data_IF_828103816234
#
_entry.id   IF_828103816234
#
_cell.length_a   1.000
_cell.length_b   1.000
_cell.length_c   1.000
_cell.angle_alpha   90.00
_cell.angle_beta   90.00
_cell.angle_gamma   90.00
#
_symmetry.space_group_name_H-M   'P 1'
#
loop_
_entity.id
_entity.type
_entity.pdbx_description
1 polymer ?
#
# COMPACT_ATOMS: atom_id res chain seq x y z
N UNK A 1 -37.15 -16.08 45.31
CA UNK A 1 -35.63 -15.87 44.82
C UNK A 1 -35.59 -14.57 45.42
N UNK A 2 -34.24 -14.30 46.37
CA UNK A 2 -34.23 -12.34 46.97
C UNK A 2 -33.74 -11.53 45.75
N UNK A 3 -34.12 -10.53 46.23
CA UNK A 3 -33.51 -9.31 45.40
C UNK A 3 -31.73 -9.28 46.07
N UNK A 4 -31.47 -9.74 46.63
CA UNK A 4 -29.57 -9.96 46.80
C UNK A 4 -28.95 -10.62 45.97
N UNK A 5 -29.76 -11.74 45.74
CA UNK A 5 -29.38 -12.86 44.31
C UNK A 5 -29.17 -12.28 43.34
N UNK A 6 -30.31 -11.35 42.67
CA UNK A 6 -30.21 -10.57 41.27
C UNK A 6 -29.30 -9.33 41.18
N UNK A 7 -28.74 -9.20 42.62
CA UNK A 7 -27.47 -7.96 42.49
C UNK A 7 -26.00 -9.32 42.14
N UNK A 8 -25.79 -10.06 43.36
CA UNK A 8 -24.79 -10.68 42.28
C UNK A 8 -25.02 -11.54 41.55
N UNK A 9 -26.23 -12.07 40.63
CA UNK A 9 -25.81 -12.43 39.51
C UNK A 9 -25.38 -11.00 38.34
N UNK A 10 -25.50 -10.11 38.47
CA UNK A 10 -25.20 -9.08 37.56
C UNK A 10 -23.64 -8.63 37.84
N UNK A 11 -23.16 -8.98 38.63
CA UNK A 11 -21.93 -8.84 39.19
C UNK A 11 -20.97 -9.87 39.16
N UNK A 12 -21.44 -11.32 38.47
CA UNK A 12 -20.98 -12.48 38.02
C UNK A 12 -20.46 -12.26 36.85
N UNK A 13 -21.35 -11.13 35.76
CA UNK A 13 -21.43 -11.51 34.25
C UNK A 13 -19.42 -10.24 34.52
N UNK A 14 -19.75 -9.10 35.03
CA UNK A 14 -18.54 -8.66 35.69
C UNK A 14 -17.31 -9.31 36.04
N UNK A 15 -17.61 -10.43 36.93
CA UNK A 15 -15.94 -10.88 37.28
C UNK A 15 -15.69 -12.22 35.86
N UNK A 16 -16.18 -12.33 35.31
CA UNK A 16 -15.70 -13.39 34.40
C UNK A 16 -15.10 -12.49 33.02
N UNK A 17 -15.91 -11.46 32.95
CA UNK A 17 -15.29 -10.64 31.87
C UNK A 17 -14.19 -9.88 32.24
N UNK A 18 -13.30 -9.84 33.88
CA UNK A 18 -12.25 -9.18 34.71
C UNK A 18 -12.45 -8.14 34.61
N UNK A 19 -13.38 -7.14 34.60
CA UNK A 19 -13.86 -5.89 35.16
C UNK A 19 -14.38 -5.65 36.59
N UNK A 20 -14.21 -6.45 37.23
CA UNK A 20 -14.67 -6.31 38.99
C UNK A 20 -13.37 -5.77 39.72
N UNK A 21 -13.14 -5.18 40.57
CA UNK A 21 -12.21 -4.40 41.70
C UNK A 21 -12.41 -5.65 42.50
N UNK A 22 -10.50 -5.89 43.08
CA UNK A 22 -10.48 -6.45 44.03
C UNK A 22 -11.50 -6.55 45.60
N UNK A 23 -12.17 -5.87 45.59
CA UNK A 23 -13.14 -5.76 46.46
C UNK A 23 -14.26 -6.37 46.33
N UNK A 24 -14.72 -6.25 44.81
CA UNK A 24 -16.34 -6.92 44.77
C UNK A 24 -16.22 -8.09 44.61
N UNK A 25 -14.42 -8.46 43.97
CA UNK A 25 -14.32 -9.91 43.79
C UNK A 25 -14.51 -10.87 45.20
N UNK A 26 -13.89 -9.87 46.73
CA UNK A 26 -13.70 -10.96 47.81
C UNK A 26 -15.60 -10.98 47.70
N UNK A 27 -16.14 -9.72 47.96
CA UNK A 27 -17.94 -9.76 48.17
C UNK A 27 -18.72 -10.82 47.33
N UNK A 28 -18.54 -11.16 46.48
CA UNK A 28 -19.27 -12.27 45.40
C UNK A 28 -18.24 -13.57 45.98
N UNK A 29 -17.11 -13.32 46.00
CA UNK A 29 -16.57 -15.12 46.14
C UNK A 29 -17.06 -15.67 47.38
N UNK A 30 -17.17 -14.28 48.69
CA UNK A 30 -17.93 -14.74 49.85
C UNK A 30 -19.18 -15.27 49.55
N UNK A 31 -20.07 -14.35 48.92
CA UNK A 31 -21.64 -15.07 48.54
C UNK A 31 -21.43 -16.41 47.81
N UNK A 32 -20.77 -16.67 46.69
CA UNK A 32 -20.84 -17.72 46.57
C UNK A 32 -20.54 -18.82 46.91
N UNK A 33 -19.24 -18.90 48.22
CA UNK A 33 -19.54 -20.29 48.90
C UNK A 33 -20.61 -20.27 49.75
N UNK A 34 -21.53 -19.35 49.88
CA UNK A 34 -23.05 -19.49 51.00
C UNK A 34 -24.07 -19.92 50.11
N UNK A 35 -24.17 -19.67 48.71
CA UNK A 35 -25.46 -19.81 47.23
C UNK A 35 -25.07 -20.54 46.51
N UNK A 36 -25.26 -21.42 46.16
CA UNK A 36 -25.69 -22.68 45.17
C UNK A 36 -26.13 -22.60 43.83
N UNK A 37 -27.53 -21.74 43.97
CA UNK A 37 -27.94 -21.12 42.43
C UNK A 37 -27.08 -20.04 41.84
N UNK A 38 -26.21 -18.99 42.87
CA UNK A 38 -25.34 -18.17 41.98
C UNK A 38 -24.06 -19.27 41.86
N UNK A 39 -23.70 -19.64 42.44
CA UNK A 39 -22.39 -20.88 42.03
C UNK A 39 -22.26 -21.83 40.59
N UNK A 40 -24.00 -22.09 40.51
CA UNK A 40 -24.51 -23.04 39.24
C UNK A 40 -24.07 -22.24 38.37
N UNK A 41 -24.69 -20.91 38.21
CA UNK A 41 -24.81 -20.26 37.71
C UNK A 41 -23.30 -19.37 36.81
N UNK A 42 -22.64 -19.01 38.16
CA UNK A 42 -21.30 -18.60 37.14
C UNK A 42 -20.52 -19.72 37.00
N UNK A 43 -20.79 -21.26 37.15
CA UNK A 43 -20.32 -22.32 36.45
C UNK A 43 -20.61 -22.53 34.89
N UNK A 44 -21.97 -22.03 34.90
CA UNK A 44 -22.70 -22.34 33.07
C UNK A 44 -21.82 -21.22 32.60
N UNK A 45 -21.91 -20.14 32.91
CA UNK A 45 -21.16 -19.06 32.24
C UNK A 45 -19.85 -19.54 32.02
N UNK A 46 -19.20 -19.64 32.93
CA UNK A 46 -17.48 -20.27 32.64
C UNK A 46 -17.86 -20.84 31.73
N UNK A 47 -18.11 -22.35 31.82
CA UNK A 47 -18.39 -23.34 30.54
C UNK A 47 -18.09 -22.97 29.32
N UNK A 48 -19.91 -21.64 29.62
CA UNK A 48 -19.78 -21.08 27.76
C UNK A 48 -18.80 -20.14 27.68
N UNK A 49 -17.79 -19.65 28.37
CA UNK A 49 -16.72 -18.97 27.97
C UNK A 49 -15.37 -19.56 27.32
N UNK A 50 -15.45 -20.80 27.88
CA UNK A 50 -14.77 -21.91 27.71
C UNK A 50 -14.52 -22.49 26.74
N UNK A 51 -16.20 -23.14 26.38
CA UNK A 51 -16.17 -22.68 24.85
C UNK A 51 -16.43 -21.96 23.63
N UNK A 52 -16.67 -21.07 24.22
CA UNK A 52 -16.08 -20.14 23.13
C UNK A 52 -14.87 -19.92 22.65
N UNK A 53 -13.94 -19.64 23.72
CA UNK A 53 -12.53 -19.96 23.81
C UNK A 53 -12.25 -20.81 22.89
N UNK A 54 -12.44 -21.87 23.07
CA UNK A 54 -11.93 -23.07 22.33
C UNK A 54 -12.49 -22.60 20.90
N UNK A 55 -13.76 -22.72 20.46
CA UNK A 55 -14.20 -22.25 18.89
C UNK A 55 -13.09 -21.00 18.77
N UNK A 56 -12.82 -20.10 18.84
CA UNK A 56 -11.74 -19.14 18.62
C UNK A 56 -10.53 -19.56 18.36
N UNK A 57 -9.75 -20.34 19.09
CA UNK A 57 -8.46 -20.76 18.84
C UNK A 57 -8.90 -21.82 17.84
N UNK A 58 -9.92 -22.57 17.56
CA UNK A 58 -9.55 -23.45 15.65
C UNK A 58 -9.80 -22.57 15.21
N UNK A 59 -10.67 -21.43 15.06
CA UNK A 59 -10.66 -20.59 13.69
C UNK A 59 -9.49 -19.82 13.71
N UNK A 60 -8.88 -19.11 14.58
CA UNK A 60 -7.49 -19.04 14.73
C UNK A 60 -6.22 -19.94 14.01
N UNK A 61 -6.43 -21.09 14.67
CA UNK A 61 -5.34 -22.44 13.60
C UNK A 61 -5.63 -22.48 12.57
N UNK A 62 -6.97 -22.74 12.13
CA UNK A 62 -7.34 -22.42 10.31
C UNK A 62 -7.01 -21.05 9.54
N UNK A 63 -6.94 -19.93 10.61
CA UNK A 63 -6.97 -19.02 9.71
C UNK A 63 -4.93 -18.61 9.54
N UNK A 64 -4.38 -19.05 10.63
CA UNK A 64 -2.94 -19.29 10.23
C UNK A 64 -2.65 -20.28 8.96
N UNK A 65 -3.29 -21.21 8.89
CA UNK A 65 -3.32 -22.55 7.71
C UNK A 65 -3.45 -21.89 6.65
N UNK A 66 -4.77 -21.38 6.38
CA UNK A 66 -4.86 -20.55 5.19
C UNK A 66 -3.91 -19.60 4.51
N UNK A 67 -3.42 -19.06 5.70
CA UNK A 67 -2.49 -17.89 5.51
C UNK A 67 -1.46 -18.47 5.01
N UNK A 68 -0.49 -19.65 5.77
CA UNK A 68 0.84 -19.94 4.81
C UNK A 68 0.42 -20.94 4.05
N UNK A 69 -0.85 -20.95 2.90
CA UNK A 69 -1.43 -21.90 2.03
C UNK A 69 -1.35 -20.77 0.97
N UNK A 70 -1.60 -19.66 1.16
CA UNK A 70 -1.66 -18.94 0.68
C UNK A 70 -0.44 -17.97 0.17
N UNK A 71 0.24 -18.14 1.25
CA UNK A 71 1.89 -17.79 0.90
C UNK A 71 2.85 -18.34 0.32
N UNK A 72 2.48 -19.84 0.49
CA UNK A 72 3.48 -20.85 -0.60
C UNK A 72 2.61 -20.85 -1.77
N UNK A 73 1.25 -20.59 -2.23
CA UNK A 73 0.74 -20.40 -3.64
C UNK A 73 1.54 -19.49 -4.22
N UNK A 74 1.53 -18.17 -3.90
CA UNK A 74 2.35 -16.97 -4.26
C UNK A 74 3.65 -17.39 -4.19
N UNK A 75 4.50 -17.85 -3.93
CA UNK A 75 6.49 -18.56 -3.75
C UNK A 75 5.96 -19.55 -5.02
N UNK A 76 5.17 -20.69 -5.56
CA UNK A 76 5.13 -21.19 -5.85
C UNK A 76 4.79 -20.15 -7.36
N UNK A 77 3.86 -19.36 -7.71
CA UNK A 77 3.95 -18.65 -8.46
C UNK A 77 4.90 -18.33 -8.46
N UNK A 78 5.80 -17.40 -8.49
CA UNK A 78 6.89 -16.78 -8.69
C UNK A 78 8.03 -17.50 -9.09
N UNK A 79 8.09 -19.20 -8.49
CA UNK A 79 9.40 -19.67 -8.45
C UNK A 79 8.85 -20.45 -10.28
N UNK A 80 7.74 -20.43 -10.46
CA UNK A 80 7.18 -20.66 -12.28
C UNK A 80 7.61 -19.30 -12.71
N UNK A 81 7.41 -18.52 -12.75
CA UNK A 81 7.59 -17.41 -13.60
C UNK A 81 9.04 -17.17 -13.77
N UNK A 82 9.79 -17.12 -12.69
CA UNK A 82 11.50 -17.44 -13.03
C UNK A 82 11.95 -18.77 -13.94
N UNK A 83 10.93 -19.49 -14.33
CA UNK A 83 11.79 -20.60 -15.29
C UNK A 83 11.46 -20.09 -16.37
N UNK A 84 12.30 -19.29 -16.82
CA UNK A 84 13.29 -18.49 -17.99
C UNK A 84 12.27 -18.10 -18.82
N UNK A 85 11.95 -16.77 -19.16
CA UNK A 85 11.36 -15.71 -20.43
C UNK A 85 12.58 -16.08 -21.10
N UNK A 86 13.98 -16.72 -21.11
CA UNK A 86 14.97 -17.03 -21.80
C UNK A 86 14.59 -18.02 -22.83
N UNK A 87 13.93 -18.75 -21.70
CA UNK A 87 14.19 -20.68 -22.20
C UNK A 87 12.96 -20.24 -23.24
N UNK A 88 11.20 -20.14 -23.15
CA UNK A 88 10.61 -19.70 -23.89
C UNK A 88 11.12 -18.84 -25.08
N UNK A 89 11.84 -17.69 -24.94
CA UNK A 89 12.46 -16.95 -26.33
C UNK A 89 13.06 -17.75 -27.01
N UNK A 90 14.39 -18.57 -26.37
CA UNK A 90 15.11 -19.14 -27.15
C UNK A 90 14.92 -20.56 -27.95
N UNK A 91 13.10 -21.07 -27.70
CA UNK A 91 12.40 -21.80 -28.55
C UNK A 91 11.75 -21.46 -29.53
N UNK A 92 11.30 -20.41 -29.07
CA UNK A 92 10.36 -19.32 -30.39
C UNK A 92 11.48 -18.87 -31.17
N UNK A 93 12.42 -18.35 -31.27
CA UNK A 93 13.43 -17.77 -32.07
C UNK A 93 14.39 -18.92 -32.77
N UNK A 94 14.39 -19.90 -32.55
CA UNK A 94 15.15 -21.11 -33.44
C UNK A 94 14.21 -20.91 -34.65
N UNK A 95 13.21 -20.58 -35.26
CA UNK A 95 12.55 -20.61 -36.44
C UNK A 95 13.78 -19.57 -37.42
N UNK A 96 13.51 -19.52 -38.63
CA UNK A 96 14.27 -18.67 -39.40
C UNK A 96 13.04 -17.88 -40.03
N UNK A 97 12.36 -17.91 -40.04
CA UNK A 97 11.17 -16.80 -40.42
C UNK A 97 11.00 -15.93 -39.24
N UNK A 98 11.34 -16.46 -37.72
CA UNK A 98 11.55 -15.27 -37.21
C UNK A 98 12.62 -13.96 -36.70
N UNK A 99 13.62 -14.77 -37.42
CA UNK A 99 14.87 -13.48 -37.95
C UNK A 99 14.51 -12.91 -39.06
N UNK A 100 13.55 -13.15 -39.80
CA UNK A 100 13.49 -12.70 -40.93
C UNK A 100 12.36 -11.17 -40.50
N UNK A 101 11.52 -11.77 -40.23
CA UNK A 101 10.41 -10.69 -39.40
C UNK A 101 11.12 -9.52 -38.54
N UNK A 102 12.01 -10.06 -37.56
CA UNK A 102 12.44 -9.09 -36.88
C UNK A 102 13.44 -8.09 -37.57
N UNK A 103 13.87 -8.61 -38.82
CA UNK A 103 15.38 -7.30 -38.98
C UNK A 103 14.18 -6.84 -40.25
N UNK A 104 12.84 -7.28 -40.80
CA UNK A 104 11.86 -6.21 -41.75
C UNK A 104 11.31 -5.30 -40.51
N UNK A 105 11.06 -5.64 -39.23
CA UNK A 105 10.76 -4.64 -38.12
C UNK A 105 11.45 -3.65 -38.01
N UNK A 106 12.69 -3.93 -37.46
CA UNK A 106 13.98 -2.91 -37.42
C UNK A 106 13.89 -2.13 -38.58
N UNK A 107 14.03 -3.04 -39.83
CA UNK A 107 14.08 -1.69 -41.18
C UNK A 107 12.62 -0.84 -40.90
N UNK A 108 10.97 -0.89 -40.56
CA UNK A 108 9.84 -0.58 -41.09
C UNK A 108 10.47 0.11 -39.67
N UNK A 109 10.98 -0.05 -38.37
CA UNK A 109 11.28 1.32 -37.43
C UNK A 109 12.16 2.42 -37.55
N UNK A 110 13.17 1.88 -38.23
CA UNK A 110 14.19 2.80 -39.04
C UNK A 110 13.80 4.01 -39.90
N UNK A 111 13.33 3.19 -40.84
CA UNK A 111 12.24 4.27 -42.09
C UNK A 111 11.70 5.33 -41.18
N UNK A 112 10.71 4.62 -40.35
CA UNK A 112 9.74 5.76 -39.61
C UNK A 112 10.27 6.65 -38.91
N UNK A 113 11.65 6.68 -38.29
CA UNK A 113 11.66 7.28 -37.30
C UNK A 113 12.70 8.16 -37.87
N UNK A 114 13.22 7.90 -39.34
CA UNK A 114 14.05 8.87 -39.76
C UNK A 114 12.87 9.65 -40.43
N UNK A 115 11.65 9.71 -40.85
CA UNK A 115 10.71 10.19 -41.58
C UNK A 115 10.87 11.36 -40.12
N UNK A 116 10.22 10.71 -39.44
CA UNK A 116 9.88 11.81 -38.02
C UNK A 116 10.49 13.07 -37.97
N UNK A 117 12.08 12.30 -38.04
CA UNK A 117 12.75 13.49 -37.54
C UNK A 117 12.90 14.60 -38.63
N UNK A 118 12.84 13.61 -40.07
CA UNK A 118 12.93 15.13 -41.11
C UNK A 118 11.64 15.76 -41.21
N UNK A 119 10.52 15.31 -40.42
CA UNK A 119 9.45 16.39 -39.94
C UNK A 119 9.66 17.43 -39.46
N UNK A 120 10.73 16.46 -38.42
CA UNK A 120 11.39 18.09 -36.78
C UNK A 120 12.11 18.82 -37.28
N UNK A 121 13.17 19.23 -38.10
CA UNK A 121 13.92 19.75 -38.76
C UNK A 121 13.74 21.29 -38.71
N UNK A 122 12.69 21.71 -39.08
CA UNK A 122 11.86 23.21 -39.24
C UNK A 122 12.68 24.40 -38.34
N UNK A 123 12.95 23.95 -37.47
CA UNK A 123 13.35 24.63 -36.04
C UNK A 123 15.27 25.55 -36.46
N UNK A 124 15.49 25.45 -37.77
CA UNK A 124 16.77 26.00 -38.25
C UNK A 124 16.33 27.45 -38.55
N UNK A 125 15.34 28.32 -39.08
CA UNK A 125 14.88 28.99 -38.78
C UNK A 125 14.46 30.44 -38.02
N UNK A 126 14.49 29.57 -37.12
CA UNK A 126 13.99 30.36 -35.51
C UNK A 126 15.06 30.83 -34.52
N UNK A 127 16.31 30.38 -35.07
CA UNK A 127 17.33 30.34 -34.60
C UNK A 127 18.19 32.29 -34.72
N UNK A 128 17.77 32.20 -36.49
CA UNK A 128 18.54 33.42 -37.57
C UNK A 128 17.57 34.73 -36.33
N UNK A 129 16.45 34.21 -36.54
CA UNK A 129 15.44 35.47 -36.05
C UNK A 129 15.40 35.74 -34.73
N UNK A 130 15.99 34.68 -33.62
CA UNK A 130 16.07 35.06 -32.15
C UNK A 130 17.46 35.72 -32.22
N UNK A 131 18.68 35.37 -33.29
CA UNK A 131 20.09 36.17 -32.99
C UNK A 131 19.80 37.53 -33.61
N UNK A 132 18.73 37.60 -34.78
CA UNK A 132 18.58 39.35 -35.10
C UNK A 132 18.10 39.84 -34.61
N UNK A 133 16.81 39.20 -33.54
CA UNK A 133 16.27 40.08 -32.60
C UNK A 133 17.36 40.58 -31.14
N UNK A 134 18.12 39.54 -31.09
CA UNK A 134 18.64 40.24 -29.92
C UNK A 134 20.17 41.20 -30.36
N UNK A 135 20.42 41.09 -31.85
CA UNK A 135 21.16 42.01 -32.09
C UNK A 135 20.75 43.80 -32.44
N UNK A 136 19.07 43.88 -32.53
CA UNK A 136 18.48 45.10 -32.70
C UNK A 136 18.40 45.29 -30.94
N UNK A 137 18.68 44.47 -29.94
CA UNK A 137 18.67 45.23 -28.50
C UNK A 137 19.23 46.11 -28.12
N UNK A 138 19.56 47.46 -28.04
CA UNK A 138 20.32 48.60 -27.36
C UNK A 138 20.10 48.56 -25.87
N UNK A 139 19.20 48.29 -25.09
CA UNK A 139 18.88 48.20 -23.75
C UNK A 139 18.93 46.91 -23.23
N UNK A 140 19.16 46.35 -21.65
CA UNK A 140 18.71 45.50 -21.24
C UNK A 140 18.18 45.88 -19.71
N UNK A 141 16.40 45.34 -19.24
CA UNK A 141 16.35 45.82 -18.57
C UNK A 141 16.77 45.01 -17.75
N UNK A 142 17.14 44.93 -16.47
CA UNK A 142 17.49 44.11 -15.38
C UNK A 142 16.64 43.95 -14.24
N UNK A 143 15.82 43.17 -13.33
CA UNK A 143 14.72 43.65 -12.27
C UNK A 143 15.31 42.41 -11.02
N UNK A 144 16.01 42.87 -10.30
CA UNK A 144 15.94 41.89 -9.10
C UNK A 144 14.72 42.19 -7.73
N UNK A 145 14.59 40.68 -7.88
CA UNK A 145 13.49 40.74 -6.79
C UNK A 145 13.64 39.81 -5.66
N UNK A 146 13.53 40.35 -4.54
CA UNK A 146 14.09 39.73 -3.02
C UNK A 146 12.58 38.42 -3.44
N UNK A 147 13.52 37.09 -2.20
CA UNK A 147 12.28 35.88 -1.76
C UNK A 147 10.81 36.02 -1.55
N UNK A 148 10.86 37.59 -1.27
CA UNK A 148 9.26 37.87 -1.06
C UNK A 148 8.57 38.28 -2.63
N UNK A 149 9.24 38.88 -3.59
CA UNK A 149 8.95 38.93 -4.63
C UNK A 149 8.86 40.89 -4.58
N UNK A 150 9.23 41.38 -3.95
CA UNK A 150 9.32 42.65 -3.86
C UNK A 150 10.66 42.90 -4.75
N UNK A 151 10.40 44.27 -5.65
CA UNK A 151 11.82 44.51 -6.16
C UNK A 151 12.64 45.39 -5.41
N UNK A 152 13.70 44.73 -5.40
CA UNK A 152 15.04 45.15 -4.49
C UNK A 152 15.72 46.32 -5.52
N UNK A 153 15.76 46.30 -6.87
CA UNK A 153 16.46 46.61 -7.56
C UNK A 153 16.05 46.88 -9.29
N UNK A 154 16.06 48.04 -10.24
CA UNK A 154 15.91 47.85 -11.29
C UNK A 154 17.23 48.76 -11.67
N UNK A 155 17.39 48.46 -12.82
CA UNK A 155 18.49 48.93 -13.88
C UNK A 155 18.57 48.94 -15.20
N UNK A 156 18.38 49.87 -16.03
CA UNK A 156 18.70 49.57 -17.24
C UNK A 156 20.36 49.64 -17.85
N UNK A 157 20.46 48.72 -18.81
CA UNK A 157 22.09 49.19 -19.08
C UNK A 157 21.73 49.02 -20.91
N UNK A 158 22.44 49.73 -21.27
CA UNK A 158 22.75 50.25 -22.60
C UNK A 158 23.88 49.02 -23.20
N UNK A 159 23.67 48.46 -24.15
CA UNK A 159 24.61 47.42 -24.76
C UNK A 159 25.37 48.01 -25.93
N UNK A 160 25.95 48.70 -25.57
CA UNK A 160 26.86 49.19 -27.24
C UNK A 160 27.67 48.18 -27.59
#
# INVERSE_FOLDING_TARGET
MSDHCREFRSRIADFVTGVLSEQEQQELQEHLRTCLPCRDHMQALKQEDDSLAAHFAGIDEDMAQRQERALQMIECFHANERTNPASIWRKTMRSRYSKLATAAAILVLASVSVVILDKSTSSAYALDQTVQALQSVRHVHLIERDDTGVIRSERWIEIG
#
